data_IF_354866108595
#
_entry.id   IF_354866108595
#
_cell.length_a   1.000
_cell.length_b   1.000
_cell.length_c   1.000
_cell.angle_alpha   90.00
_cell.angle_beta   90.00
_cell.angle_gamma   90.00
#
_symmetry.space_group_name_H-M   'P 1'
#
loop_
_entity.id
_entity.type
_entity.pdbx_description
1 polymer ?
#
# COMPACT_ATOMS: atom_id res chain seq x y z
N UNK A 1 -6.71 10.99 -17.15
CA UNK A 1 -7.65 9.87 -16.49
C UNK A 1 -6.82 8.81 -15.57
N UNK A 2 -6.47 7.83 -16.47
CA UNK A 2 -5.57 6.70 -16.39
C UNK A 2 -4.91 7.17 -14.80
N UNK A 3 -3.43 7.93 -15.02
CA UNK A 3 -2.80 8.64 -13.69
C UNK A 3 -3.67 8.52 -12.39
N UNK A 4 -5.09 9.86 -12.59
CA UNK A 4 -6.11 9.65 -11.81
C UNK A 4 -6.78 8.25 -10.85
N UNK A 5 -6.86 7.84 -11.65
CA UNK A 5 -6.91 5.91 -11.29
C UNK A 5 -6.18 5.39 -10.69
N UNK A 6 -4.66 5.36 -11.11
CA UNK A 6 -3.66 4.52 -10.67
C UNK A 6 -3.71 5.21 -9.13
N UNK A 7 -3.65 6.31 -8.96
CA UNK A 7 -3.36 7.03 -7.79
C UNK A 7 -4.48 6.55 -6.81
N UNK A 8 -5.30 6.74 -7.06
CA UNK A 8 -6.49 6.58 -6.21
C UNK A 8 -6.75 4.73 -6.22
N UNK A 9 -6.30 4.19 -6.74
CA UNK A 9 -6.15 2.53 -6.77
C UNK A 9 -5.23 2.30 -5.58
N UNK A 10 -4.05 3.27 -5.88
CA UNK A 10 -2.99 3.03 -4.44
C UNK A 10 -3.42 3.53 -2.80
N UNK A 11 -3.91 4.99 -3.42
CA UNK A 11 -4.53 5.19 -2.19
C UNK A 11 -5.40 4.43 -1.26
N UNK A 12 -6.48 3.49 -2.48
CA UNK A 12 -7.70 3.09 -1.48
C UNK A 12 -7.04 1.43 -1.53
N UNK A 13 -6.02 1.10 -1.51
CA UNK A 13 -5.19 -0.29 -1.02
C UNK A 13 -4.45 0.12 -0.02
N UNK A 14 -4.38 1.31 0.33
CA UNK A 14 -2.87 1.78 1.57
C UNK A 14 -4.18 2.09 2.65
N UNK A 15 -4.98 2.29 1.99
CA UNK A 15 -6.28 2.54 2.89
C UNK A 15 -7.02 1.34 3.73
N UNK A 16 -7.52 0.53 2.87
CA UNK A 16 -7.54 -0.91 3.48
C UNK A 16 -6.72 -1.54 4.32
N UNK A 17 -5.14 -1.84 3.64
CA UNK A 17 -4.25 -2.21 4.39
C UNK A 17 -3.71 -1.81 5.45
N UNK A 18 -3.98 -0.56 5.59
CA UNK A 18 -3.89 0.16 7.37
C UNK A 18 -5.15 0.02 8.30
N UNK A 19 -6.68 -0.48 7.58
CA UNK A 19 -7.13 -1.14 8.64
C UNK A 19 -7.32 -2.34 8.89
N UNK A 20 -6.52 -3.11 7.51
CA UNK A 20 -6.47 -4.69 7.78
C UNK A 20 -5.34 -5.30 8.84
N UNK A 21 -3.98 -4.60 9.22
CA UNK A 21 -2.91 -5.19 9.03
C UNK A 21 -2.88 -5.36 10.43
N UNK A 22 -3.98 -4.64 11.52
CA UNK A 22 -4.49 -5.01 13.21
C UNK A 22 -5.48 -5.59 13.23
N UNK A 23 -6.15 -5.57 12.31
CA UNK A 23 -8.00 -6.59 12.75
C UNK A 23 -7.62 -8.03 13.26
N UNK A 24 -6.98 -8.52 12.48
CA UNK A 24 -7.08 -10.01 12.90
C UNK A 24 -5.16 -10.51 12.64
N UNK A 25 -4.40 -10.62 13.44
CA UNK A 25 -3.51 -10.67 13.18
C UNK A 25 -2.80 -12.40 13.82
N UNK A 26 -1.71 -13.01 12.77
CA UNK A 26 -1.46 -12.56 11.49
C UNK A 26 -2.27 -12.42 10.08
N UNK A 27 -3.21 -13.11 9.94
CA UNK A 27 -3.96 -13.01 8.97
C UNK A 27 -4.06 -11.55 8.25
N UNK A 28 -4.75 -10.50 8.98
CA UNK A 28 -4.54 -8.95 8.36
C UNK A 28 -3.74 -8.29 8.32
N UNK A 29 -2.20 -8.87 8.50
CA UNK A 29 -1.17 -8.23 8.42
C UNK A 29 -0.78 -8.90 6.98
N UNK A 30 -0.99 -10.49 6.84
CA UNK A 30 -0.63 -10.99 5.31
C UNK A 30 -1.92 -10.50 3.96
N UNK A 31 -3.17 -10.14 4.44
CA UNK A 31 -4.12 -10.00 3.18
C UNK A 31 -3.89 -8.65 3.17
N UNK A 32 -3.36 -7.79 4.00
CA UNK A 32 -2.77 -6.35 3.93
C UNK A 32 -1.40 -6.07 2.57
N UNK A 33 -0.65 -6.78 3.24
CA UNK A 33 1.05 -6.80 2.22
C UNK A 33 0.64 -7.54 0.60
N UNK A 34 -0.56 -9.00 0.71
CA UNK A 34 -0.77 -9.00 -0.53
C UNK A 34 -1.87 -8.23 -1.08
N UNK A 35 -2.75 -7.76 -0.74
CA UNK A 35 -3.01 -6.74 -0.86
C UNK A 35 -3.12 -5.50 -1.78
N UNK A 36 -1.66 -4.87 -1.19
CA UNK A 36 -1.13 -3.77 -1.89
C UNK A 36 -0.04 -4.34 -2.69
N UNK A 37 0.37 -5.56 -2.76
CA UNK A 37 1.37 -5.95 -4.21
C UNK A 37 0.54 -6.21 -5.05
N UNK A 38 -0.63 -6.73 -4.92
CA UNK A 38 -1.57 -7.39 -5.83
C UNK A 38 -2.30 -5.68 -6.66
N UNK A 39 -2.95 -5.24 -5.90
CA UNK A 39 -3.57 -3.82 -6.40
C UNK A 39 -2.37 -3.10 -7.52
N UNK A 40 -1.47 -2.71 -6.82
CA UNK A 40 -0.48 -2.13 -7.23
C UNK A 40 -0.01 -2.85 -9.13
N UNK A 41 0.52 -3.94 -8.56
CA UNK A 41 0.68 -5.09 -9.72
C UNK A 41 -0.32 -4.83 -10.94
N UNK A 42 -0.85 -4.84 -10.48
CA UNK A 42 -2.80 -5.35 -11.44
C UNK A 42 -2.84 -4.12 -12.09
N UNK A 43 -2.41 -2.52 -11.30
CA UNK A 43 -2.63 -1.56 -11.66
C UNK A 43 -1.52 -0.98 -13.75
N UNK A 44 -0.72 -1.37 -13.36
CA UNK A 44 0.43 -1.78 -14.24
C UNK A 44 -0.06 -2.87 -15.58
N UNK A 45 -0.71 -4.01 -15.32
CA UNK A 45 -1.27 -4.75 -16.40
C UNK A 45 -2.15 -4.21 -16.77
N UNK A 46 -3.52 -3.48 -16.20
CA UNK A 46 -4.28 -2.92 -16.62
C UNK A 46 -4.14 -1.67 -17.47
N UNK A 47 -3.37 -1.14 -17.78
CA UNK A 47 -2.66 0.40 -18.46
C UNK A 47 -1.49 0.09 -19.04
N UNK A 48 -1.22 -1.59 -19.23
CA UNK A 48 0.55 -1.67 -20.05
C UNK A 48 1.75 -0.58 -20.13
N UNK A 49 1.96 -0.81 -18.39
CA UNK A 49 2.90 0.71 -18.33
C UNK A 49 3.55 0.73 -16.56
N UNK A 50 4.72 0.04 -16.03
CA UNK A 50 5.05 0.41 -15.40
C UNK A 50 5.27 1.67 -14.54
N UNK A 51 4.82 2.69 -15.51
CA UNK A 51 4.66 4.11 -14.85
C UNK A 51 3.49 4.40 -14.15
N UNK A 52 2.32 3.46 -14.42
CA UNK A 52 1.45 4.07 -13.88
C UNK A 52 1.08 2.92 -12.27
N UNK A 53 2.06 1.73 -11.90
CA UNK A 53 2.55 1.57 -10.81
C UNK A 53 3.19 2.42 -9.98
N UNK A 54 4.24 2.99 -10.57
CA UNK A 54 4.69 3.79 -9.33
C UNK A 54 3.71 5.07 -9.13
N UNK A 55 2.82 5.34 -9.89
CA UNK A 55 1.74 6.68 -9.55
C UNK A 55 1.03 5.93 -8.27
N UNK A 56 0.34 4.59 -8.44
CA UNK A 56 -0.29 3.91 -7.46
C UNK A 56 0.48 3.65 -6.42
N UNK A 57 1.72 3.58 -6.57
CA UNK A 57 2.79 3.43 -5.11
C UNK A 57 2.83 5.15 -4.43
N UNK A 58 2.97 5.81 -5.30
CA UNK A 58 2.79 7.27 -4.99
C UNK A 58 1.48 7.83 -3.87
N UNK A 59 0.34 7.25 -4.59
CA UNK A 59 -0.69 7.41 -3.60
C UNK A 59 -0.70 6.53 -2.22
N UNK A 60 -0.41 5.29 -2.75
CA UNK A 60 -0.03 3.95 -1.45
C UNK A 60 0.72 4.63 -0.12
N UNK A 61 1.85 5.94 -0.74
CA UNK A 61 2.71 6.18 0.21
C UNK A 61 2.61 7.07 1.14
N UNK A 62 1.63 7.79 0.34
CA UNK A 62 1.17 9.06 0.61
C UNK A 62 0.03 8.96 1.99
N UNK A 63 -0.37 7.56 1.67
CA UNK A 63 -1.82 7.24 3.00
C UNK A 63 -1.12 6.70 4.13
N UNK A 64 -0.18 6.28 3.74
CA UNK A 64 0.87 5.11 4.73
C UNK A 64 1.62 5.94 5.65
N UNK A 65 2.42 7.91 4.63
CA UNK A 65 2.61 8.29 5.99
C UNK A 65 1.99 9.27 6.83
N UNK A 66 0.66 9.25 6.44
CA UNK A 66 -0.49 9.82 7.26
C UNK A 66 -0.98 8.98 8.04
N UNK A 67 -1.03 7.71 7.85
CA UNK A 67 -1.17 6.82 9.31
C UNK A 67 -0.24 6.32 10.00
N UNK A 68 0.72 6.71 9.65
CA UNK A 68 2.41 6.95 10.71
C UNK A 68 1.97 7.86 11.02
N UNK A 69 1.49 8.94 10.73
CA UNK A 69 1.71 10.69 11.52
C UNK A 69 0.44 10.15 12.56
N UNK A 70 1.12 11.23 13.33
CA UNK A 70 0.11 11.75 14.24
C UNK A 70 -1.55 12.50 13.74
N UNK A 71 -2.66 11.26 14.21
CA UNK A 71 -3.99 12.16 13.91
C UNK A 71 -4.19 13.46 14.97
N UNK A 72 -5.47 13.83 14.87
CA UNK A 72 -6.18 14.72 16.03
C UNK A 72 -5.97 13.97 17.16
N UNK A 73 -6.29 13.23 17.38
CA UNK A 73 -6.24 12.37 18.80
C UNK A 73 -4.67 11.98 19.16
N UNK A 74 -3.61 12.54 18.66
CA UNK A 74 -2.52 11.86 18.94
C UNK A 74 -2.16 10.44 18.83
N UNK A 75 -2.96 9.57 17.71
CA UNK A 75 -2.68 8.16 17.96
C UNK A 75 -1.91 7.84 16.59
N UNK A 76 -1.15 6.64 16.39
CA UNK A 76 -1.34 6.60 15.06
C UNK A 76 -1.95 5.01 14.81
N UNK A 77 -2.16 5.49 13.10
CA UNK A 77 -2.80 3.78 13.32
C UNK A 77 -1.62 2.98 12.78
N UNK A 78 -0.16 2.92 12.31
CA UNK A 78 0.89 2.45 12.37
C UNK A 78 1.43 2.79 12.87
N UNK A 79 1.85 1.96 13.88
CA UNK A 79 2.45 2.27 15.48
C UNK A 79 3.78 1.86 15.83
N UNK A 80 5.13 1.82 15.81
CA UNK A 80 6.08 1.66 15.60
C UNK A 80 6.58 0.19 16.71
N UNK A 81 5.28 -0.89 16.65
CA UNK A 81 5.24 -1.68 17.29
C UNK A 81 5.54 -3.50 16.32
N UNK A 82 5.66 -4.04 16.68
CA UNK A 82 6.47 -5.12 15.58
C UNK A 82 5.35 -5.34 14.61
N UNK A 83 4.27 -5.32 14.28
CA UNK A 83 2.96 -5.42 13.75
C UNK A 83 3.32 -4.49 12.92
N UNK A 84 3.82 -3.19 13.31
CA UNK A 84 3.69 -1.86 12.32
C UNK A 84 4.33 -2.09 11.77
N UNK A 85 5.87 -2.08 12.25
CA UNK A 85 7.13 -2.32 11.77
C UNK A 85 7.17 -3.97 10.73
N UNK A 86 6.55 -4.79 10.92
CA UNK A 86 6.48 -5.73 9.52
C UNK A 86 6.07 -5.35 8.43
N UNK A 87 3.96 -4.76 8.85
CA UNK A 87 3.76 -3.88 7.90
C UNK A 87 4.40 -2.77 7.16
N UNK A 88 4.83 -1.94 7.49
CA UNK A 88 6.14 -1.06 6.97
C UNK A 88 7.30 -1.63 6.04
N UNK A 89 7.66 -2.69 6.69
CA UNK A 89 9.49 -2.79 5.80
C UNK A 89 8.91 -3.97 4.87
N UNK A 90 8.04 -5.10 5.14
CA UNK A 90 7.16 -5.64 4.36
C UNK A 90 6.56 -5.02 3.02
N UNK A 91 5.52 -4.30 3.22
CA UNK A 91 4.57 -3.70 1.99
C UNK A 91 5.61 -2.73 1.46
N UNK A 92 6.62 -2.24 1.91
CA UNK A 92 7.54 -1.38 0.96
C UNK A 92 8.04 -2.00 0.16
N UNK A 93 8.85 -3.18 0.61
CA UNK A 93 9.35 -4.14 -0.15
C UNK A 93 8.21 -4.80 -1.68
N UNK A 94 6.90 -5.18 -0.84
CA UNK A 94 5.94 -5.53 -1.75
C UNK A 94 5.90 -4.49 -3.08
N UNK A 95 5.95 -3.41 -2.62
CA UNK A 95 5.94 -2.23 -3.52
C UNK A 95 6.55 -2.45 -4.74
N UNK A 96 7.94 -2.34 -3.96
CA UNK A 96 9.11 -2.29 -4.96
C UNK A 96 9.41 -3.50 -6.16
N UNK A 97 8.60 -4.49 -5.46
CA UNK A 97 8.43 -5.95 -5.91
C UNK A 97 7.62 -5.49 -7.14
N UNK A 98 6.45 -5.14 -7.34
CA UNK A 98 5.31 -4.38 -7.99
C UNK A 98 5.59 -4.00 -8.92
N UNK A 99 6.39 -2.74 -8.72
CA UNK A 99 6.81 -1.83 -9.64
C UNK A 99 8.18 -2.69 -10.44
N UNK A 100 9.04 -3.59 -9.88
CA UNK A 100 9.79 -3.92 -10.75
C UNK A 100 9.50 -4.89 -11.64
N UNK A 101 7.86 -5.86 -10.97
CA UNK A 101 7.63 -7.15 -11.93
C UNK A 101 7.42 -6.36 -13.64
N UNK A 102 7.30 -6.82 -14.56
CA UNK A 102 7.15 -6.37 -15.46
C UNK A 102 5.34 -5.80 -16.19
N UNK A 103 5.21 -4.77 -16.89
CA UNK A 103 4.04 -4.85 -16.98
C UNK A 103 2.93 -4.89 -18.03
N UNK A 104 3.48 -6.16 -18.69
CA UNK A 104 3.05 -6.74 -19.87
C UNK A 104 1.40 -6.88 -20.26
#
# INVERSE_FOLDING_TARGET
MKYLFSLLAGVASAVAATFLHKFAPPFGLVISIIGTFTAVWTIGRIYAGRRFKAVAALGWIAIFFRAASFGVGKELFVQGDNLGNAFFFISFAALAIAIALPAN
#
